data_IF_488299390884
#
_entry.id   IF_488299390884
#
_cell.length_a   1.000
_cell.length_b   1.000
_cell.length_c   1.000
_cell.angle_alpha   90.00
_cell.angle_beta   90.00
_cell.angle_gamma   90.00
#
_symmetry.space_group_name_H-M   'P 1'
#
loop_
_entity.id
_entity.type
_entity.pdbx_description
1 polymer ?
#
# COMPACT_ATOMS: atom_id res chain seq x y z
N UNK A 1 -15.82 8.76 27.82
CA UNK A 1 -16.54 9.52 27.17
C UNK A 1 -17.48 8.43 25.94
N UNK A 2 -18.84 8.54 25.87
CA UNK A 2 -19.56 7.25 25.55
C UNK A 2 -19.40 7.39 23.88
N UNK A 3 -18.88 5.97 23.66
CA UNK A 3 -18.18 5.64 22.32
C UNK A 3 -19.67 4.96 21.76
N UNK A 4 -20.53 4.96 22.00
CA UNK A 4 -22.24 4.30 22.18
C UNK A 4 -23.10 4.76 20.68
N UNK A 5 -23.04 5.46 20.07
CA UNK A 5 -23.69 6.43 18.63
C UNK A 5 -23.00 7.23 18.35
N UNK A 6 -21.84 7.25 17.77
CA UNK A 6 -21.20 8.34 17.17
C UNK A 6 -21.18 7.75 15.63
N UNK A 7 -21.95 7.90 14.57
CA UNK A 7 -21.83 7.63 13.55
C UNK A 7 -20.22 7.63 13.01
N UNK A 8 -19.49 6.58 12.24
CA UNK A 8 -18.41 6.54 11.59
C UNK A 8 -18.48 7.91 10.53
N UNK A 9 -17.87 9.01 10.99
CA UNK A 9 -18.01 10.10 9.93
C UNK A 9 -17.68 9.50 8.69
N UNK A 10 -17.72 9.51 7.36
CA UNK A 10 -17.56 10.08 6.34
C UNK A 10 -16.48 11.06 5.49
N UNK A 11 -15.44 11.20 4.84
CA UNK A 11 -14.96 12.15 4.22
C UNK A 11 -15.10 11.85 2.80
N UNK A 12 -15.17 12.87 2.07
CA UNK A 12 -15.08 13.05 0.74
C UNK A 12 -13.15 12.95 -0.01
N UNK A 13 -12.58 13.90 0.54
CA UNK A 13 -11.63 14.31 0.70
C UNK A 13 -10.37 14.21 1.79
N UNK A 14 -8.82 13.63 1.44
CA UNK A 14 -7.81 14.09 2.60
C UNK A 14 -7.44 15.46 2.68
N UNK A 15 -8.47 16.80 2.08
CA UNK A 15 -8.08 17.90 2.21
C UNK A 15 -8.69 18.76 3.30
N UNK A 16 -9.73 17.92 3.83
CA UNK A 16 -10.59 18.44 4.79
C UNK A 16 -10.20 18.83 6.11
N UNK A 17 -10.13 19.15 6.61
CA UNK A 17 -9.43 19.44 8.23
C UNK A 17 -9.69 18.32 9.58
N UNK A 18 -11.14 17.89 9.02
CA UNK A 18 -11.74 17.14 10.03
C UNK A 18 -11.51 15.32 9.79
N UNK A 19 -10.59 15.41 8.85
CA UNK A 19 -9.58 13.81 8.34
C UNK A 19 -8.81 13.93 9.07
N UNK A 20 -7.56 14.89 8.96
CA UNK A 20 -6.45 14.92 10.11
C UNK A 20 -6.74 14.84 11.77
N UNK A 21 -8.01 15.05 11.73
CA UNK A 21 -8.24 15.43 13.06
C UNK A 21 -8.37 14.04 14.05
N UNK A 22 -9.33 13.32 12.70
CA UNK A 22 -10.07 12.07 13.12
C UNK A 22 -8.62 11.02 13.10
N UNK A 23 -8.03 11.07 12.06
CA UNK A 23 -6.66 10.42 11.88
C UNK A 23 -5.47 9.91 13.07
N UNK A 24 -5.74 11.64 13.28
CA UNK A 24 -4.74 11.59 14.80
C UNK A 24 -5.48 11.09 15.93
N UNK A 25 -6.73 11.34 16.24
CA UNK A 25 -7.32 10.86 17.46
C UNK A 25 -7.47 9.41 17.54
N UNK A 26 -7.33 8.28 16.07
CA UNK A 26 -7.03 7.46 16.26
C UNK A 26 -5.72 6.45 17.09
N UNK A 27 -4.87 7.06 17.35
CA UNK A 27 -3.84 7.01 18.68
C UNK A 27 -4.28 7.12 20.13
N UNK A 28 -5.14 7.63 20.09
CA UNK A 28 -5.77 7.47 21.44
C UNK A 28 -6.99 6.92 21.79
N UNK A 29 -7.68 5.84 20.63
CA UNK A 29 -8.52 4.93 20.96
C UNK A 29 -7.90 3.12 20.61
N UNK A 30 -7.76 3.01 22.14
CA UNK A 30 -7.32 1.76 22.30
C UNK A 30 -7.90 0.12 21.39
N UNK A 31 -8.67 0.41 21.07
CA UNK A 31 -9.62 -0.71 20.31
C UNK A 31 -8.92 -0.35 18.73
N UNK A 32 -9.03 0.62 18.55
CA UNK A 32 -8.22 1.17 16.53
C UNK A 32 -6.86 0.15 16.94
N UNK A 33 -5.85 0.67 17.92
CA UNK A 33 -4.27 0.43 18.43
C UNK A 33 -4.09 -1.08 18.35
N UNK A 34 -5.37 -1.85 19.20
CA UNK A 34 -5.27 -3.42 19.10
C UNK A 34 -5.08 -3.75 17.52
N UNK A 35 -6.57 -3.54 16.62
CA UNK A 35 -6.81 -3.90 15.25
C UNK A 35 -5.65 -3.70 14.43
N UNK A 36 -4.94 -2.23 14.87
CA UNK A 36 -3.82 -1.83 13.81
C UNK A 36 -2.05 -3.20 13.77
N UNK A 37 -2.08 -3.20 15.84
CA UNK A 37 -1.08 -4.54 16.30
C UNK A 37 -1.85 -5.97 15.32
N UNK A 38 -3.05 -6.48 15.34
CA UNK A 38 -3.20 -7.79 14.84
C UNK A 38 -3.40 -7.56 13.42
N UNK A 39 -3.83 -6.30 12.69
CA UNK A 39 -3.37 -6.33 10.98
C UNK A 39 -1.96 -6.17 10.93
N UNK A 40 -1.39 -5.36 11.54
CA UNK A 40 0.80 -5.41 11.28
C UNK A 40 0.86 -7.03 11.47
N UNK A 41 0.80 -7.39 13.06
CA UNK A 41 1.24 -8.85 13.10
C UNK A 41 0.96 -9.56 11.77
N UNK A 42 -0.30 -10.14 11.10
CA UNK A 42 -1.05 -10.65 10.22
C UNK A 42 -0.34 -10.12 8.42
N UNK A 43 0.05 -8.90 8.28
CA UNK A 43 0.88 -8.19 7.83
C UNK A 43 2.90 -8.96 7.21
N UNK A 44 2.91 -9.14 8.40
CA UNK A 44 4.56 -9.90 8.78
C UNK A 44 4.27 -10.90 8.22
N UNK A 45 3.42 -12.05 9.13
CA UNK A 45 3.32 -13.16 8.65
C UNK A 45 2.84 -13.30 6.93
N UNK A 46 1.84 -13.02 6.60
CA UNK A 46 1.99 -12.71 5.15
C UNK A 46 2.83 -12.57 3.85
N UNK A 47 3.94 -11.32 4.86
CA UNK A 47 4.56 -11.10 3.82
C UNK A 47 5.98 -11.60 3.80
N UNK A 48 6.26 -12.73 4.81
CA UNK A 48 7.07 -14.14 5.11
C UNK A 48 6.35 -15.49 4.15
N UNK A 49 5.35 -15.15 3.62
CA UNK A 49 4.42 -16.48 2.84
C UNK A 49 4.03 -15.56 1.52
N UNK A 50 5.68 -15.78 0.41
CA UNK A 50 5.20 -14.80 -0.91
C UNK A 50 4.92 -16.14 -2.00
N UNK A 51 3.88 -15.73 -2.61
CA UNK A 51 3.67 -16.89 -3.77
C UNK A 51 4.48 -16.72 -4.83
N UNK A 52 5.50 -17.66 -5.19
CA UNK A 52 6.12 -17.64 -6.54
C UNK A 52 5.18 -17.72 -7.57
N UNK A 53 4.88 -16.86 -8.63
CA UNK A 53 4.38 -16.71 -9.97
C UNK A 53 5.27 -17.37 -10.74
N UNK A 54 6.63 -17.22 -10.41
CA UNK A 54 7.54 -18.33 -11.45
C UNK A 54 8.88 -18.16 -10.56
N UNK A 55 8.78 -19.80 -10.47
CA UNK A 55 10.30 -20.06 -9.31
C UNK A 55 11.47 -19.42 -9.46
N UNK A 56 12.00 -18.59 -8.39
CA UNK A 56 13.09 -17.92 -8.75
C UNK A 56 12.90 -16.61 -9.01
N UNK A 57 11.95 -16.08 -9.87
CA UNK A 57 11.96 -14.81 -10.83
C UNK A 57 10.86 -14.05 -10.53
N UNK A 58 9.51 -14.38 -9.77
CA UNK A 58 8.69 -13.94 -10.02
C UNK A 58 8.01 -14.17 -8.24
N UNK A 59 8.06 -13.13 -7.42
CA UNK A 59 7.36 -13.25 -6.05
C UNK A 59 5.62 -12.20 -6.66
N UNK A 60 4.91 -12.16 -6.04
CA UNK A 60 3.67 -11.70 -5.18
C UNK A 60 4.30 -11.66 -4.29
N UNK A 61 4.04 -10.24 -3.61
CA UNK A 61 3.87 -10.79 -2.09
C UNK A 61 2.77 -10.03 -1.62
N UNK A 62 1.86 -10.70 -0.98
CA UNK A 62 0.55 -10.69 -0.57
C UNK A 62 0.45 -9.63 0.78
N UNK A 63 1.56 -9.06 1.18
CA UNK A 63 1.43 -8.02 2.32
C UNK A 63 0.85 -6.94 2.25
N UNK A 64 0.23 -6.10 0.86
CA UNK A 64 -0.61 -5.20 0.53
C UNK A 64 -1.75 -5.42 0.55
N UNK A 65 -2.13 -6.26 0.93
CA UNK A 65 -3.47 -6.91 0.96
C UNK A 65 -3.65 -6.30 2.08
N UNK A 66 -2.88 -7.11 3.69
CA UNK A 66 -3.12 -6.50 4.64
C UNK A 66 -3.03 -4.94 4.98
N UNK A 67 -1.98 -4.14 4.28
CA UNK A 67 -1.56 -3.46 4.46
C UNK A 67 -2.46 -2.10 4.10
N UNK A 68 -3.34 -2.12 2.59
CA UNK A 68 -4.19 -1.58 2.63
C UNK A 68 -5.89 -1.81 3.77
N UNK A 69 -5.89 -2.77 3.68
CA UNK A 69 -7.57 -2.92 4.79
C UNK A 69 -7.14 -2.20 6.04
N UNK A 70 -5.55 -2.61 6.78
CA UNK A 70 -4.97 -2.00 7.86
C UNK A 70 -5.52 -0.07 7.65
N UNK A 71 -4.88 0.10 6.82
CA UNK A 71 -4.72 1.84 6.68
C UNK A 71 -5.97 2.31 5.72
N UNK A 72 -6.56 1.60 5.14
CA UNK A 72 -8.53 2.23 5.63
C UNK A 72 -9.50 1.96 6.54
N UNK A 73 -8.45 1.08 7.72
CA UNK A 73 -9.46 1.09 9.30
C UNK A 73 -8.56 2.31 10.15
N UNK A 74 -7.21 1.98 10.26
CA UNK A 74 -6.82 2.87 11.02
C UNK A 74 -6.05 4.40 10.80
N UNK A 75 -6.73 4.39 9.24
CA UNK A 75 -5.88 5.79 9.15
C UNK A 75 -4.67 5.70 8.34
N UNK A 76 -4.00 7.02 7.95
CA UNK A 76 -2.94 7.15 7.17
C UNK A 76 -1.71 7.37 8.56
N UNK A 77 -2.13 7.79 9.66
CA UNK A 77 -0.98 8.46 10.92
C UNK A 77 -0.61 7.20 11.46
N UNK A 78 -1.35 6.10 11.90
CA UNK A 78 -0.98 5.11 12.68
C UNK A 78 -0.66 4.22 10.92
N UNK A 79 -1.18 4.16 9.94
CA UNK A 79 -0.47 3.67 8.77
C UNK A 79 1.04 3.58 8.94
N UNK A 80 1.43 4.56 9.11
CA UNK A 80 2.50 5.16 8.49
C UNK A 80 3.43 4.28 10.26
N UNK A 81 3.01 4.29 11.04
CA UNK A 81 3.44 3.73 12.24
C UNK A 81 3.55 2.16 12.13
N UNK A 82 2.57 1.63 11.72
CA UNK A 82 2.18 0.39 11.03
C UNK A 82 3.34 -0.05 9.95
N UNK A 83 3.04 0.50 9.27
CA UNK A 83 4.40 0.61 8.00
C UNK A 83 5.55 0.44 8.65
N UNK A 84 6.29 1.25 9.34
CA UNK A 84 7.37 1.46 10.10
C UNK A 84 7.62 -0.12 10.68
N UNK A 85 6.68 -0.25 11.64
CA UNK A 85 7.01 -1.52 12.71
C UNK A 85 6.87 -3.02 11.63
N UNK A 86 6.13 -3.63 10.84
CA UNK A 86 5.80 -4.68 10.02
C UNK A 86 7.10 -4.62 9.31
N UNK A 87 7.76 -3.29 8.64
CA UNK A 87 9.49 -3.92 8.31
C UNK A 87 10.04 -4.08 8.96
N UNK A 88 10.87 -3.40 9.99
CA UNK A 88 11.94 -3.82 10.78
C UNK A 88 11.33 -5.10 11.91
N UNK A 89 10.10 -5.15 12.58
CA UNK A 89 9.89 -6.25 12.89
C UNK A 89 10.30 -7.85 11.89
N UNK A 90 9.55 -7.23 10.12
CA UNK A 90 9.44 -8.66 9.45
C UNK A 90 10.69 -9.02 9.29
N UNK A 91 11.64 -7.71 9.03
CA UNK A 91 13.12 -8.63 8.91
C UNK A 91 13.77 -8.88 9.68
N UNK A 92 13.05 -8.88 11.00
CA UNK A 92 14.10 -9.46 11.79
C UNK A 92 13.55 -10.77 11.95
N UNK A 93 12.01 -10.83 11.90
CA UNK A 93 11.65 -12.21 11.50
C UNK A 93 11.66 -13.50 10.92
N UNK A 94 12.20 -12.80 9.64
CA UNK A 94 12.52 -13.08 8.22
C UNK A 94 13.03 -12.46 7.66
N UNK A 95 14.41 -12.65 7.72
CA UNK A 95 15.83 -12.09 7.35
C UNK A 95 15.96 -12.69 5.98
N UNK A 96 16.17 -11.52 4.99
CA UNK A 96 16.06 -12.06 3.47
C UNK A 96 16.99 -11.15 2.92
N UNK A 97 18.54 -11.57 3.60
CA UNK A 97 19.64 -10.19 3.22
C UNK A 97 19.60 -9.22 4.03
N UNK A 98 20.38 -8.20 3.94
CA UNK A 98 20.81 -7.29 4.52
C UNK A 98 20.02 -6.25 5.32
N UNK A 99 19.64 -6.26 6.40
CA UNK A 99 18.51 -5.16 6.85
C UNK A 99 19.31 -3.81 6.08
N UNK A 100 18.63 -3.02 5.47
CA UNK A 100 18.87 -1.40 5.27
C UNK A 100 17.73 -0.48 5.61
N UNK A 101 18.18 0.23 7.01
CA UNK A 101 16.90 0.84 7.35
C UNK A 101 16.34 1.86 6.72
N UNK A 102 16.96 2.42 5.90
CA UNK A 102 16.04 3.79 4.70
C UNK A 102 14.99 2.74 4.06
N UNK A 103 15.22 1.34 4.07
CA UNK A 103 13.45 1.00 3.38
C UNK A 103 12.28 0.54 4.28
N UNK A 104 12.13 1.20 5.52
CA UNK A 104 11.30 1.37 6.55
C UNK A 104 10.59 2.93 5.73
N UNK A 105 11.35 3.69 5.26
CA UNK A 105 10.31 4.57 4.53
C UNK A 105 9.62 4.05 3.72
N UNK A 106 9.95 2.92 2.48
CA UNK A 106 9.00 2.94 1.71
C UNK A 106 7.77 1.74 2.03
N UNK A 107 7.76 1.02 3.14
CA UNK A 107 6.55 0.99 3.63
C UNK A 107 5.85 1.82 4.52
N UNK A 108 6.40 2.62 5.04
CA UNK A 108 5.68 3.72 6.01
C UNK A 108 4.84 4.80 4.29
N UNK A 109 5.70 4.81 3.79
CA UNK A 109 4.95 5.64 2.71
C UNK A 109 3.70 4.70 2.03
N UNK A 110 3.91 3.56 2.07
CA UNK A 110 3.24 3.19 1.09
C UNK A 110 1.91 2.58 2.09
N UNK A 111 1.61 2.94 3.30
CA UNK A 111 0.63 2.26 4.20
C UNK A 111 0.21 3.86 4.09
N UNK A 112 0.92 5.14 3.98
CA UNK A 112 -0.19 6.29 4.31
C UNK A 112 -0.45 6.61 2.94
N UNK A 113 0.09 6.40 2.22
CA UNK A 113 -0.77 6.30 0.72
C UNK A 113 -1.97 5.78 0.81
N UNK A 114 -2.12 4.41 1.31
CA UNK A 114 -3.19 4.07 1.10
C UNK A 114 -4.15 4.31 2.08
N UNK A 115 -4.09 4.72 3.62
CA UNK A 115 -4.56 5.72 4.23
C UNK A 115 -5.06 7.15 3.56
N UNK A 116 -4.61 7.53 2.79
CA UNK A 116 -4.89 9.14 2.21
C UNK A 116 -6.09 8.47 1.45
N UNK A 117 -6.11 7.68 0.63
CA UNK A 117 -7.17 7.49 -0.50
C UNK A 117 -8.46 6.78 0.12
N UNK A 118 -8.36 5.55 1.00
CA UNK A 118 -9.44 4.65 1.69
C UNK A 118 -9.62 4.93 3.17
N UNK A 119 -9.47 5.79 3.76
CA UNK A 119 -9.39 5.67 5.54
C UNK A 119 -10.58 6.75 5.46
N UNK A 120 -11.79 6.14 6.03
CA UNK A 120 -13.34 6.59 6.57
C UNK A 120 -13.48 7.07 5.22
N UNK A 121 -13.40 6.75 3.78
CA UNK A 121 -13.87 7.21 2.29
C UNK A 121 -15.18 6.28 1.95
N UNK A 122 -15.88 6.53 1.49
CA UNK A 122 -16.70 5.78 0.40
C UNK A 122 -15.79 5.43 -0.66
N UNK A 123 -16.09 3.87 -0.26
CA UNK A 123 -15.32 2.28 -1.24
C UNK A 123 -15.46 2.29 -2.55
N UNK A 124 -14.54 3.06 -3.51
CA UNK A 124 -15.09 2.69 -4.83
C UNK A 124 -13.90 2.04 -5.41
N UNK A 125 -13.91 1.58 -6.50
CA UNK A 125 -13.32 0.86 -7.11
C UNK A 125 -11.91 1.45 -7.91
N UNK A 126 -12.53 3.10 -7.93
CA UNK A 126 -11.77 3.89 -8.69
C UNK A 126 -10.76 4.35 -7.85
N UNK A 127 -11.03 4.50 -6.39
CA UNK A 127 -10.09 4.73 -5.43
C UNK A 127 -9.08 3.81 -4.69
N UNK A 128 -9.76 2.44 -4.79
CA UNK A 128 -8.40 1.67 -5.25
C UNK A 128 -7.47 1.80 -5.93
N UNK A 129 -8.17 1.49 -7.23
CA UNK A 129 -6.94 2.02 -8.35
C UNK A 129 -6.28 3.03 -8.43
N UNK A 130 -6.96 4.41 -7.58
CA UNK A 130 -6.03 5.07 -7.93
C UNK A 130 -4.81 5.25 -6.41
N UNK A 131 -5.44 4.99 -5.84
CA UNK A 131 -4.46 4.84 -4.33
C UNK A 131 -3.66 3.70 -4.59
N UNK A 132 -3.78 2.07 -5.60
CA UNK A 132 -2.80 1.61 -5.69
C UNK A 132 -1.60 2.05 -6.87
N UNK A 133 -2.17 2.74 -8.07
CA UNK A 133 -1.35 3.48 -8.86
C UNK A 133 -0.18 4.86 -8.33
N UNK A 134 -0.72 5.54 -7.17
CA UNK A 134 0.11 5.82 -6.61
C UNK A 134 1.22 5.43 -5.90
N UNK A 135 0.58 4.26 -5.25
CA UNK A 135 1.56 3.52 -4.29
C UNK A 135 2.49 2.93 -5.48
N UNK A 136 2.34 2.62 -6.56
CA UNK A 136 3.49 1.92 -7.68
C UNK A 136 4.02 3.10 -7.81
N UNK A 137 3.50 4.18 -8.16
CA UNK A 137 4.52 5.43 -8.88
C UNK A 137 5.47 5.87 -8.16
N UNK A 138 4.62 6.60 -6.79
CA UNK A 138 5.55 7.01 -5.45
C UNK A 138 6.56 6.15 -5.01
N UNK A 139 6.02 4.95 -4.77
CA UNK A 139 7.31 3.88 -3.81
C UNK A 139 7.66 2.86 -4.84
N UNK A 140 6.94 2.45 -5.62
CA UNK A 140 8.00 1.42 -6.17
C UNK A 140 8.63 1.76 -7.63
N UNK A 141 8.08 3.37 -8.54
CA UNK A 141 8.90 3.80 -9.26
C UNK A 141 10.55 4.86 -8.73
N UNK A 142 9.79 5.36 -7.56
CA UNK A 142 10.84 6.53 -7.16
C UNK A 142 11.40 6.30 -6.50
N UNK A 143 10.66 5.78 -4.70
CA UNK A 143 11.28 5.90 -3.63
C UNK A 143 12.01 4.48 -3.45
N UNK A 144 11.91 3.22 -4.13
CA UNK A 144 12.70 1.91 -3.77
C UNK A 144 13.98 2.02 -4.53
N UNK A 145 13.78 2.58 -5.74
CA UNK A 145 14.99 2.91 -6.75
C UNK A 145 15.78 4.04 -6.25
N UNK A 146 15.64 5.20 -5.49
CA UNK A 146 16.32 5.96 -4.93
C UNK A 146 17.07 5.58 -3.79
N UNK A 147 16.54 4.62 -2.52
CA UNK A 147 17.14 4.26 -1.66
C UNK A 147 17.96 2.74 -1.91
N UNK A 148 17.59 2.13 -2.98
CA UNK A 148 18.27 1.05 -3.84
C UNK A 148 19.76 1.47 -4.17
N UNK A 149 19.58 2.65 -5.05
CA UNK A 149 20.60 3.30 -5.56
C UNK A 149 21.51 3.82 -3.93
N UNK A 150 21.11 4.12 -3.00
CA UNK A 150 22.24 4.86 -1.80
C UNK A 150 22.48 3.03 -1.10
N UNK A 151 21.60 1.82 -0.70
CA UNK A 151 22.02 0.75 -0.66
C UNK A 151 23.14 0.37 -1.42
N UNK A 152 23.09 0.30 -2.32
CA UNK A 152 24.25 0.08 -3.50
C UNK A 152 25.72 0.86 -3.21
N UNK A 153 25.52 2.08 -3.61
CA UNK A 153 26.65 3.28 -3.07
C UNK A 153 27.07 2.88 -2.15
N UNK A 154 26.32 2.59 -1.15
CA UNK A 154 26.62 2.05 0.54
C UNK A 154 27.86 1.12 1.06
N UNK A 155 27.10 0.04 0.06
CA UNK A 155 28.10 -1.16 -0.23
C UNK A 155 28.88 -1.75 -1.49
N UNK A 156 29.00 -0.30 -2.28
CA UNK A 156 30.21 -0.34 -3.43
C UNK A 156 29.82 -1.12 -4.23
N UNK A 157 28.79 -1.61 -4.80
CA UNK A 157 28.20 -2.67 -5.80
C UNK A 157 27.69 -1.91 -6.59
N UNK A 158 28.20 -0.72 -7.34
CA UNK A 158 27.43 0.08 -8.43
C UNK A 158 26.97 -0.54 -9.48
N UNK A 159 27.96 -1.89 -10.31
CA UNK A 159 27.87 -2.07 -11.36
C UNK A 159 26.35 -3.17 -11.87
N UNK A 160 26.00 -3.18 -10.64
CA UNK A 160 24.92 -4.23 -10.97
C UNK A 160 23.29 -3.50 -10.28
N UNK A 161 23.21 -1.77 -9.68
CA UNK A 161 21.98 -1.56 -9.20
C UNK A 161 21.12 -1.14 -10.36
N UNK A 162 21.74 -0.78 -11.61
CA UNK A 162 21.04 -0.46 -12.70
C UNK A 162 20.04 -0.82 -13.10
N UNK A 163 20.50 -2.47 -13.58
CA UNK A 163 19.74 -3.99 -14.00
C UNK A 163 18.72 -4.46 -13.24
N UNK A 164 19.04 -4.59 -11.71
CA UNK A 164 18.30 -5.11 -10.53
C UNK A 164 16.86 -3.97 -10.01
N UNK A 165 17.36 -2.36 -10.24
CA UNK A 165 16.31 -1.73 -9.88
C UNK A 165 15.24 -1.76 -11.34
N UNK A 166 15.94 -1.70 -12.78
CA UNK A 166 14.87 -1.59 -14.12
C UNK A 166 13.95 -3.14 -13.82
N UNK A 167 14.38 -4.20 -13.55
CA UNK A 167 13.98 -5.48 -13.68
C UNK A 167 12.51 -5.70 -12.81
N UNK A 168 12.90 -4.95 -11.44
CA UNK A 168 11.88 -4.95 -10.18
C UNK A 168 10.73 -3.67 -10.66
N UNK A 169 11.11 -2.53 -11.09
CA UNK A 169 10.55 -1.53 -11.65
C UNK A 169 9.10 -1.91 -12.66
N UNK A 170 9.96 -2.24 -13.81
CA UNK A 170 8.88 -2.91 -14.64
C UNK A 170 7.84 -4.05 -14.34
N UNK A 171 8.50 -5.25 -13.21
CA UNK A 171 7.86 -5.96 -12.95
C UNK A 171 6.35 -5.86 -12.06
N UNK A 172 6.78 -4.53 -10.92
CA UNK A 172 5.71 -4.11 -10.53
C UNK A 172 4.97 -2.68 -11.11
N UNK A 173 5.17 -2.68 -12.70
CA UNK A 173 4.10 -1.77 -13.31
C UNK A 173 3.50 -2.85 -14.15
N UNK A 174 4.19 -3.98 -14.53
CA UNK A 174 3.23 -5.02 -15.44
C UNK A 174 2.01 -6.16 -14.28
N UNK A 175 2.48 -5.87 -12.87
CA UNK A 175 1.70 -6.84 -12.35
C UNK A 175 0.59 -5.48 -11.64
N UNK A 176 0.77 -4.87 -11.29
CA UNK A 176 -0.16 -3.06 -10.98
C UNK A 176 -1.44 -3.72 -11.24
N UNK A 177 -2.18 -4.03 -12.71
CA UNK A 177 -3.54 -4.49 -13.22
C UNK A 177 -3.88 -5.69 -12.44
N UNK A 178 -3.28 -6.46 -11.99
CA UNK A 178 -3.88 -7.73 -11.56
C UNK A 178 -3.82 -7.47 -10.15
N UNK A 179 -2.74 -6.51 -9.50
CA UNK A 179 -2.60 -6.30 -8.30
C UNK A 179 -4.18 -5.51 -7.32
N UNK A 180 -4.33 -4.52 -8.62
CA UNK A 180 -5.41 -3.55 -8.75
C UNK A 180 -6.77 -4.43 -8.37
N UNK A 181 -7.07 -5.25 -9.32
CA UNK A 181 -8.14 -5.92 -9.57
C UNK A 181 -8.23 -7.04 -8.40
N UNK A 182 -7.30 -7.52 -7.83
CA UNK A 182 -7.26 -8.26 -6.84
C UNK A 182 -7.71 -7.38 -5.08
N UNK A 183 -6.85 -6.54 -5.40
CA UNK A 183 -7.12 -5.56 -4.22
C UNK A 183 -8.33 -5.27 -4.38
N UNK A 184 -9.38 -4.54 -5.31
CA UNK A 184 -10.20 -4.64 -5.24
C UNK A 184 -11.66 -5.26 -4.71
N UNK A 185 -11.27 -6.54 -5.47
CA UNK A 185 -12.01 -7.99 -5.31
C UNK A 185 -11.98 -8.74 -3.53
N UNK A 186 -10.62 -8.35 -3.09
CA UNK A 186 -10.27 -8.58 -1.70
C UNK A 186 -11.22 -7.32 -0.42
N UNK A 187 -10.68 -5.82 -0.75
CA UNK A 187 -11.90 -4.63 0.03
C UNK A 187 -13.01 -4.80 0.19
N UNK A 188 -13.52 -4.93 -1.48
CA UNK A 188 -14.95 -5.21 -1.19
C UNK A 188 -15.60 -6.56 -0.82
N UNK A 189 -14.90 -7.79 -0.68
CA UNK A 189 -15.13 -8.81 0.34
C UNK A 189 -15.10 -8.75 2.01
N UNK A 190 -14.40 -7.85 2.13
CA UNK A 190 -13.89 -7.59 3.55
C UNK A 190 -15.06 -6.21 4.07
N UNK A 191 -14.88 -5.15 3.18
CA UNK A 191 -15.26 -4.41 4.01
C UNK A 191 -17.24 -4.70 4.32
N UNK A 192 -17.95 -5.17 4.00
CA UNK A 192 -18.68 -5.96 4.71
C UNK A 192 -18.67 -6.14 6.35
N UNK A 193 -17.38 -7.26 6.17
CA UNK A 193 -17.30 -7.57 7.36
C UNK A 193 -16.70 -6.51 8.93
N UNK A 194 -16.11 -5.72 8.04
CA UNK A 194 -15.08 -4.11 8.42
C UNK A 194 -16.43 -3.43 9.05
N UNK A 195 -17.36 -3.40 8.23
CA UNK A 195 -18.60 -2.40 8.43
C UNK A 195 -19.15 -2.77 9.72
N UNK A 196 -19.57 -4.01 9.45
CA UNK A 196 -20.22 -5.06 10.81
C UNK A 196 -19.86 -4.99 12.03
N UNK A 197 -18.72 -4.77 12.16
CA UNK A 197 -17.19 -4.68 13.64
C UNK A 197 -17.83 -3.36 13.54
N UNK A 198 -17.72 -1.98 12.91
CA UNK A 198 -17.65 -0.66 13.39
C UNK A 198 -16.47 -0.35 13.13
N UNK A 199 -15.73 -0.52 12.36
CA UNK A 199 -14.03 -0.44 11.87
C UNK A 199 -14.39 1.13 10.81
N UNK A 200 -15.46 0.89 9.99
CA UNK A 200 -15.19 2.02 8.72
C UNK A 200 -16.64 2.49 8.76
N UNK A 201 -16.74 3.24 7.59
CA UNK A 201 -18.52 3.64 7.83
C UNK A 201 -19.20 2.74 7.44
N UNK A 202 -20.55 2.89 7.12
CA UNK A 202 -21.73 2.01 7.05
C UNK A 202 -21.51 2.37 5.15
N UNK A 203 -21.58 1.10 4.56
CA UNK A 203 -21.65 0.97 3.08
C UNK A 203 -23.07 0.58 2.71
N UNK A 204 -22.86 1.94 2.09
CA UNK A 204 -24.47 1.88 1.24
C UNK A 204 -24.16 1.35 0.14
N UNK A 205 -24.13 1.76 -1.11
CA UNK A 205 -24.58 0.46 -2.16
C UNK A 205 -22.52 -0.78 -2.15
N UNK A 206 -23.01 -1.47 -2.12
CA UNK A 206 -21.98 -2.46 -2.82
C UNK A 206 -21.39 -2.10 -3.67
N UNK A 207 -20.07 -1.65 -3.46
CA UNK A 207 -18.94 -1.49 -4.69
C UNK A 207 -18.61 -2.45 -6.13
N UNK A 208 -19.33 -2.21 -6.97
CA UNK A 208 -19.24 -2.64 -8.39
C UNK A 208 -17.90 -2.67 -9.52
N UNK A 209 -16.99 -3.70 -10.03
CA UNK A 209 -16.30 -3.24 -11.21
C UNK A 209 -17.41 -2.79 -12.21
N UNK A 210 -17.14 -1.57 -12.63
CA UNK A 210 -17.66 -0.89 -13.98
C UNK A 210 -17.20 -1.08 -15.54
N UNK A 211 -17.63 -1.21 -16.16
CA UNK A 211 -16.39 -0.42 -17.85
C UNK A 211 -16.02 0.15 -17.62
N UNK A 212 -16.42 1.40 -16.92
CA UNK A 212 -15.62 2.62 -16.62
C UNK A 212 -14.32 2.15 -15.74
N UNK A 213 -13.83 1.88 -14.92
CA UNK A 213 -13.02 1.09 -13.86
C UNK A 213 -12.50 -0.26 -14.72
N UNK A 214 -12.72 -0.38 -15.67
CA UNK A 214 -11.69 -1.30 -16.66
C UNK A 214 -11.16 -0.31 -17.27
N UNK A 215 -11.53 0.69 -18.09
CA UNK A 215 -11.43 1.71 -18.93
C UNK A 215 -9.95 2.61 -18.00
N UNK A 216 -10.27 2.69 -17.11
CA UNK A 216 -9.96 3.66 -15.82
C UNK A 216 -8.30 3.10 -15.91
N UNK A 217 -8.55 1.34 -15.37
CA UNK A 217 -7.21 0.25 -15.53
C UNK A 217 -6.32 0.34 -16.58
N UNK A 218 -6.95 0.26 -17.77
CA UNK A 218 -6.12 0.60 -18.98
C UNK A 218 -5.68 1.78 -19.04
N UNK A 219 -6.01 2.93 -18.81
CA UNK A 219 -5.17 4.19 -18.79
C UNK A 219 -4.02 4.43 -17.75
N UNK A 220 -4.61 3.80 -16.64
CA UNK A 220 -3.22 3.93 -15.93
C UNK A 220 -2.04 2.75 -16.17
N UNK A 221 -2.32 1.60 -16.45
CA UNK A 221 -1.66 1.09 -16.73
C UNK A 221 -0.63 1.04 -17.92
N UNK A 222 -1.03 1.83 -18.82
CA UNK A 222 -0.38 2.68 -19.95
C UNK A 222 0.45 3.65 -19.44
N UNK A 223 -0.20 4.49 -18.33
CA UNK A 223 0.39 5.75 -17.73
C UNK A 223 1.47 5.31 -16.81
N UNK A 224 1.28 3.79 -16.05
CA UNK A 224 2.75 3.35 -15.58
C UNK A 224 4.10 2.92 -16.16
N UNK A 225 3.22 1.95 -17.31
CA UNK A 225 4.33 1.57 -18.36
C UNK A 225 5.19 2.67 -18.79
N UNK A 226 4.38 4.07 -19.22
CA UNK A 226 5.48 5.23 -19.71
C UNK A 226 5.80 6.00 -18.67
N UNK A 227 6.10 5.93 -17.29
CA UNK A 227 6.52 6.60 -16.34
C UNK A 227 7.74 5.58 -16.24
N UNK A 228 7.77 4.02 -16.48
CA UNK A 228 8.62 3.19 -16.34
C UNK A 228 9.76 3.19 -18.05
N UNK A 229 9.43 3.64 -18.69
CA UNK A 229 10.22 3.70 -19.99
C UNK A 229 10.31 5.35 -20.08
N UNK A 230 9.95 6.49 -19.26
CA UNK A 230 10.47 7.56 -19.17
C UNK A 230 11.86 7.54 -17.78
N UNK A 231 11.41 6.62 -17.25
CA UNK A 231 12.56 6.32 -15.70
C UNK A 231 13.80 5.21 -16.57
N UNK A 232 13.59 4.76 -17.44
CA UNK A 232 14.79 3.97 -18.33
C UNK A 232 15.42 4.49 -19.25
N UNK A 233 14.72 5.61 -19.86
CA UNK A 233 15.52 7.05 -20.49
C UNK A 233 16.26 7.70 -19.73
N UNK A 234 16.15 8.17 -18.67
CA UNK A 234 16.66 9.22 -17.45
C UNK A 234 17.40 8.79 -17.15
N UNK A 235 17.36 7.38 -16.18
CA UNK A 235 18.16 7.17 -15.52
C UNK A 235 19.38 5.78 -15.85
N UNK A 236 19.23 5.13 -17.32
CA UNK A 236 19.70 4.19 -17.53
C UNK A 236 21.07 4.30 -18.43
N UNK A 237 20.06 5.13 -19.43
CA UNK A 237 20.96 5.85 -21.00
C UNK A 237 21.43 6.97 -20.38
N UNK A 238 21.63 7.52 -19.57
CA UNK A 238 22.80 8.99 -19.33
C UNK A 238 23.09 7.64 -17.79
#
# INVERSE_FOLDING_TARGET
>A
MNTANTEIRSFYSPFEKGYWRCAASEFGNPRTIVVAAMITALRIVIQGVSIPIIPNVLYISLGFFANALGSMIYGPLVGLVSGAISDTVGAFLFPQGDYFFPYIITAMVSSFVFGLFLYRAKLSATRIMTARFSVVLICNIFLTPIIMRWYYAYFGIEKVYKFFTLARTIKNAALFPAETLLLSVFLFAMAPAASRMKLIPPIGEKPKLTRENIALLAALTVIAAVAVYLYYIYYIMK
#
